data_IF_871402978332
#
_entry.id   IF_871402978332
#
_cell.length_a   1.000
_cell.length_b   1.000
_cell.length_c   1.000
_cell.angle_alpha   90.00
_cell.angle_beta   90.00
_cell.angle_gamma   90.00
#
_symmetry.space_group_name_H-M   'P 1'
#
loop_
_entity.id
_entity.type
_entity.pdbx_description
1 polymer ?
#
# COMPACT_ATOMS: atom_id res chain seq x y z
N UNK A 1 -52.54 0.58 -14.53
CA UNK A 1 -51.35 0.80 -15.18
C UNK A 1 -50.79 -0.61 -15.31
N UNK A 2 -50.78 -1.21 -16.39
CA UNK A 2 -50.17 -2.45 -16.78
C UNK A 2 -48.56 -2.59 -16.45
N UNK A 3 -47.84 -2.68 -15.75
CA UNK A 3 -46.56 -3.39 -15.33
C UNK A 3 -46.54 -4.58 -16.17
N UNK A 4 -45.99 -4.06 -17.41
CA UNK A 4 -45.59 -4.87 -18.42
C UNK A 4 -43.72 -5.66 -17.80
N UNK A 5 -44.51 -6.75 -17.14
CA UNK A 5 -43.37 -7.82 -16.49
C UNK A 5 -42.30 -8.37 -17.55
N UNK A 6 -41.15 -7.44 -17.56
CA UNK A 6 -40.46 -7.78 -18.84
C UNK A 6 -39.03 -6.61 -19.58
N UNK A 7 -39.47 -5.42 -19.47
CA UNK A 7 -39.11 -4.54 -19.95
C UNK A 7 -37.73 -3.58 -18.57
N UNK A 8 -36.14 -3.91 -18.62
CA UNK A 8 -35.56 -3.22 -17.94
C UNK A 8 -35.70 -1.76 -18.20
N UNK A 9 -36.05 -1.31 -17.05
CA UNK A 9 -36.43 0.09 -16.81
C UNK A 9 -34.74 0.74 -16.81
N UNK A 10 -34.77 1.80 -17.98
CA UNK A 10 -33.99 2.55 -18.63
C UNK A 10 -33.27 3.37 -17.22
N UNK A 11 -33.77 3.32 -16.09
CA UNK A 11 -33.49 3.63 -15.02
C UNK A 11 -32.14 2.73 -14.53
N UNK A 12 -32.55 1.22 -14.77
CA UNK A 12 -31.53 0.79 -14.30
C UNK A 12 -29.93 0.26 -15.28
N UNK A 13 -30.38 0.51 -16.67
CA UNK A 13 -29.00 0.69 -17.30
C UNK A 13 -28.25 2.23 -16.63
N UNK A 14 -28.75 3.08 -16.08
CA UNK A 14 -28.54 4.33 -15.59
C UNK A 14 -27.50 4.23 -14.23
N UNK A 15 -28.05 3.59 -13.03
CA UNK A 15 -28.06 2.75 -12.49
C UNK A 15 -26.70 1.90 -12.31
N UNK A 16 -26.43 1.42 -13.00
CA UNK A 16 -25.59 0.42 -13.84
C UNK A 16 -23.96 0.91 -13.86
N UNK A 17 -24.15 1.62 -15.31
CA UNK A 17 -23.39 2.69 -16.00
C UNK A 17 -22.83 3.60 -14.88
N UNK A 18 -23.35 4.50 -13.82
CA UNK A 18 -22.97 4.83 -12.83
C UNK A 18 -22.18 3.90 -11.80
N UNK A 19 -22.72 2.92 -11.57
CA UNK A 19 -22.08 2.36 -9.95
C UNK A 19 -20.62 1.71 -10.72
N UNK A 20 -20.37 1.19 -12.19
CA UNK A 20 -19.50 1.12 -12.91
C UNK A 20 -18.09 2.19 -13.15
N UNK A 21 -18.90 3.12 -13.49
CA UNK A 21 -18.01 4.60 -13.40
C UNK A 21 -17.35 4.98 -12.27
N UNK A 22 -18.19 4.57 -11.00
CA UNK A 22 -18.22 5.06 -9.92
C UNK A 22 -17.00 3.96 -9.22
N UNK A 23 -17.00 2.72 -9.22
CA UNK A 23 -16.02 1.83 -9.26
C UNK A 23 -14.87 1.82 -10.31
N UNK A 24 -15.01 2.44 -11.46
CA UNK A 24 -13.69 2.38 -12.11
C UNK A 24 -12.96 3.39 -11.85
N UNK A 25 -13.91 4.60 -11.35
CA UNK A 25 -12.85 5.73 -10.95
C UNK A 25 -12.23 5.64 -8.93
N UNK A 26 -13.08 5.26 -8.44
CA UNK A 26 -12.20 4.23 -7.17
C UNK A 26 -10.87 3.43 -7.64
N UNK A 27 -11.02 2.23 -8.10
CA UNK A 27 -10.19 1.39 -8.72
C UNK A 27 -8.77 2.42 -9.67
N UNK A 28 -9.19 2.87 -10.53
CA UNK A 28 -8.40 3.78 -10.93
C UNK A 28 -6.39 3.70 -10.24
N UNK A 29 -6.83 4.65 -9.40
CA UNK A 29 -5.81 5.13 -8.16
C UNK A 29 -5.06 3.43 -8.29
N UNK A 30 -5.86 2.51 -7.64
CA UNK A 30 -4.81 1.61 -6.63
C UNK A 30 -4.25 0.36 -7.93
N UNK A 31 -4.96 0.43 -9.12
CA UNK A 31 -4.41 -0.35 -10.38
C UNK A 31 -3.20 0.85 -10.75
N UNK A 32 -3.07 1.89 -10.47
CA UNK A 32 -2.39 2.65 -10.82
C UNK A 32 -1.24 2.26 -10.08
N UNK A 33 -1.24 2.03 -8.79
CA UNK A 33 0.09 1.65 -8.08
C UNK A 33 0.23 -0.19 -8.19
N UNK A 34 -0.54 -0.57 -8.60
CA UNK A 34 -0.16 -1.92 -9.00
C UNK A 34 1.01 -1.84 -10.18
N UNK A 35 0.45 -1.28 -11.62
CA UNK A 35 1.00 -1.27 -12.31
C UNK A 35 2.63 -0.89 -12.19
N UNK A 36 2.60 0.30 -11.62
CA UNK A 36 3.58 1.26 -11.32
C UNK A 36 4.63 0.09 -10.33
N UNK A 37 4.11 -0.49 -9.43
CA UNK A 37 4.99 -1.80 -8.55
C UNK A 37 5.90 -2.31 -9.39
N UNK A 38 5.82 -2.92 -10.82
CA UNK A 38 6.27 -3.49 -11.41
C UNK A 38 7.07 -3.21 -12.54
N UNK A 39 6.92 -1.80 -12.62
CA UNK A 39 7.85 -0.90 -13.58
C UNK A 39 9.01 -0.60 -13.47
N UNK A 40 10.18 -0.38 -13.86
CA UNK A 40 11.04 0.50 -13.26
C UNK A 40 11.53 1.75 -12.84
N UNK A 41 12.18 2.32 -12.62
CA UNK A 41 12.67 3.74 -11.92
C UNK A 41 12.27 4.77 -13.53
N UNK A 42 13.28 4.66 -14.63
CA UNK A 42 13.14 4.97 -15.46
C UNK A 42 12.25 4.99 -15.90
N UNK A 43 11.24 4.40 -16.32
CA UNK A 43 10.10 3.83 -17.02
C UNK A 43 9.26 4.86 -16.18
N UNK A 44 8.85 4.78 -14.69
CA UNK A 44 7.83 5.35 -14.35
C UNK A 44 8.20 7.41 -14.32
N UNK A 45 9.52 7.36 -14.42
CA UNK A 45 9.54 8.99 -14.97
C UNK A 45 9.22 9.42 -16.12
N UNK A 46 9.39 8.33 -17.18
CA UNK A 46 9.18 8.77 -18.61
C UNK A 46 7.80 8.47 -19.00
N UNK A 47 6.71 8.07 -18.28
CA UNK A 47 5.18 7.68 -18.65
C UNK A 47 4.60 7.52 -17.81
N UNK A 48 3.50 7.68 -17.12
CA UNK A 48 2.16 7.28 -16.86
C UNK A 48 2.03 5.87 -16.75
N UNK A 49 1.43 5.66 -15.89
CA UNK A 49 0.75 3.84 -15.86
C UNK A 49 0.33 3.69 -16.48
N UNK A 50 -0.80 4.22 -17.12
CA UNK A 50 -2.02 4.06 -17.92
C UNK A 50 -1.18 4.13 -19.25
N UNK A 51 0.27 4.78 -19.56
CA UNK A 51 1.23 3.98 -21.03
C UNK A 51 1.95 2.83 -20.75
N UNK A 52 1.80 2.29 -19.54
CA UNK A 52 2.95 1.20 -19.38
C UNK A 52 3.25 0.07 -20.47
N UNK A 53 1.87 0.04 -21.12
CA UNK A 53 1.99 -1.60 -22.39
C UNK A 53 2.43 -0.84 -23.37
N UNK A 54 2.79 0.84 -23.42
CA UNK A 54 3.62 1.25 -24.67
C UNK A 54 5.02 1.81 -24.73
N UNK A 55 5.60 1.68 -25.59
CA UNK A 55 6.60 2.41 -25.96
C UNK A 55 6.91 3.41 -25.44
N UNK A 56 7.62 3.90 -24.44
CA UNK A 56 8.05 5.51 -24.25
C UNK A 56 8.84 6.15 -24.35
N UNK A 57 9.24 7.27 -24.95
CA UNK A 57 10.71 7.82 -24.42
C UNK A 57 11.45 7.64 -23.03
N UNK A 58 12.66 7.70 -23.25
CA UNK A 58 13.72 7.16 -22.36
C UNK A 58 14.46 8.14 -22.28
N UNK A 59 15.41 9.15 -21.46
CA UNK A 59 16.42 9.56 -21.47
C UNK A 59 17.74 9.33 -20.19
N UNK A 60 18.16 8.33 -20.47
CA UNK A 60 19.60 7.85 -19.56
C UNK A 60 20.70 9.06 -19.66
N UNK A 61 22.20 8.37 -18.62
CA UNK A 61 22.70 9.38 -18.91
C UNK A 61 24.47 8.19 -18.97
N UNK A 62 24.87 8.10 -20.35
CA UNK A 62 25.97 7.56 -20.96
C UNK A 62 27.04 8.15 -20.10
N UNK A 63 28.26 7.50 -20.38
CA UNK A 63 29.42 8.32 -20.58
C UNK A 63 30.01 7.22 -21.29
N UNK A 64 31.27 8.04 -22.44
CA UNK A 64 31.99 7.71 -23.50
C UNK A 64 33.46 7.05 -22.26
N UNK A 65 33.89 5.88 -23.23
CA UNK A 65 35.24 5.36 -22.57
C UNK A 65 36.08 5.93 -21.99
N UNK A 66 36.92 5.54 -21.43
CA UNK A 66 38.04 6.51 -20.58
C UNK A 66 38.69 6.52 -21.50
N UNK A 67 39.14 7.83 -22.04
CA UNK A 67 40.26 8.59 -22.95
C UNK A 67 41.78 7.91 -22.93
N UNK A 68 42.22 7.91 -21.70
CA UNK A 68 43.45 7.36 -21.36
C UNK A 68 43.71 5.64 -21.74
N UNK A 69 42.66 4.71 -21.68
CA UNK A 69 43.04 3.56 -22.31
C UNK A 69 42.43 3.33 -23.47
N UNK A 70 41.26 3.97 -24.56
CA UNK A 70 40.74 3.78 -25.41
C UNK A 70 41.18 4.92 -26.82
N UNK A 71 41.36 6.55 -26.46
CA UNK A 71 41.81 6.69 -27.61
C UNK A 71 43.19 6.39 -28.50
N UNK A 72 42.50 7.06 -29.86
CA UNK A 72 43.35 5.89 -31.19
C UNK A 72 43.83 7.59 -32.02
N UNK A 73 44.91 7.94 -32.25
CA UNK A 73 45.59 9.00 -32.83
C UNK A 73 44.91 8.57 -34.57
N UNK A 74 44.16 9.60 -34.75
CA UNK A 74 43.12 9.46 -36.83
C UNK A 74 43.70 10.89 -37.08
N UNK A 75 44.58 11.03 -38.22
CA UNK A 75 44.71 12.00 -39.10
C UNK A 75 45.38 13.38 -38.25
N UNK A 76 46.15 13.32 -36.98
CA UNK A 76 46.23 14.51 -36.12
C UNK A 76 45.75 14.62 -34.87
N UNK A 77 44.24 14.02 -35.05
CA UNK A 77 43.37 14.46 -34.06
C UNK A 77 43.53 12.91 -33.01
N UNK A 78 42.89 12.60 -31.40
CA UNK A 78 42.40 12.14 -30.91
C UNK A 78 41.21 11.68 -30.91
N UNK A 79 41.04 10.66 -30.78
CA UNK A 79 39.40 9.69 -30.91
C UNK A 79 39.27 8.94 -30.14
N UNK A 80 38.36 9.03 -29.56
CA UNK A 80 37.47 7.78 -28.93
C UNK A 80 36.39 7.53 -29.07
N UNK A 81 36.16 5.99 -30.01
CA UNK A 81 35.18 5.65 -30.60
C UNK A 81 34.63 4.20 -29.25
N UNK A 82 33.21 4.33 -29.45
CA UNK A 82 32.42 2.90 -28.11
C UNK A 82 30.91 3.23 -28.70
N UNK A 83 30.65 1.86 -28.05
CA UNK A 83 28.60 1.82 -27.91
C UNK A 83 28.39 1.81 -27.13
N UNK A 84 27.36 3.14 -25.81
CA UNK A 84 26.83 3.25 -24.90
C UNK A 84 26.24 1.94 -24.27
N UNK A 85 25.42 1.06 -25.31
CA UNK A 85 24.77 0.19 -24.73
C UNK A 85 25.82 -0.87 -24.43
N UNK A 86 26.49 -1.12 -25.46
CA UNK A 86 27.29 -2.54 -25.29
C UNK A 86 28.55 -2.45 -24.05
N UNK A 87 28.86 -1.03 -23.62
CA UNK A 87 29.69 -0.74 -22.47
C UNK A 87 28.76 -0.77 -21.27
N UNK A 88 28.13 -0.65 -21.34
CA UNK A 88 26.71 -0.59 -20.28
C UNK A 88 26.51 -2.03 -19.54
N UNK A 89 26.77 -3.06 -20.70
CA UNK A 89 26.13 -4.51 -20.54
C UNK A 89 24.40 -4.31 -20.90
N UNK A 90 23.72 -3.11 -21.28
CA UNK A 90 22.70 -3.23 -21.25
C UNK A 90 22.08 -3.70 -22.41
N UNK A 91 20.96 -4.25 -22.83
CA UNK A 91 20.16 -4.33 -23.41
C UNK A 91 19.62 -2.85 -24.38
N UNK A 92 19.88 -2.44 -25.70
CA UNK A 92 19.70 -1.62 -26.51
C UNK A 92 18.63 -1.12 -26.27
N UNK A 93 18.16 0.35 -25.61
CA UNK A 93 16.55 0.29 -24.94
C UNK A 93 16.06 0.75 -26.39
N UNK A 94 16.37 0.98 -27.53
CA UNK A 94 15.56 0.89 -28.49
C UNK A 94 16.22 1.90 -29.44
N UNK A 95 16.00 2.57 -30.56
CA UNK A 95 16.53 3.50 -31.88
C UNK A 95 16.59 5.05 -31.06
N UNK A 96 17.52 5.77 -30.91
CA UNK A 96 17.85 6.95 -30.19
C UNK A 96 17.43 8.20 -31.07
N UNK A 97 16.43 8.41 -30.97
CA UNK A 97 16.04 10.04 -31.40
C UNK A 97 16.71 10.91 -31.20
N UNK A 98 17.39 11.07 -29.94
CA UNK A 98 17.90 12.57 -29.72
C UNK A 98 18.92 12.54 -28.51
N UNK A 99 20.35 13.55 -28.52
CA UNK A 99 20.63 12.82 -27.64
C UNK A 99 21.03 14.51 -27.38
N UNK A 100 21.61 15.01 -26.02
CA UNK A 100 22.92 15.99 -25.90
C UNK A 100 23.78 15.66 -24.24
N UNK A 101 24.99 16.71 -24.42
CA UNK A 101 25.84 17.14 -23.57
C UNK A 101 25.59 17.40 -21.81
N UNK A 102 24.41 17.84 -21.78
CA UNK A 102 23.98 18.69 -20.86
C UNK A 102 22.76 18.34 -20.14
N UNK A 103 22.56 18.19 -18.68
CA UNK A 103 21.76 17.64 -18.47
C UNK A 103 20.04 19.12 -18.19
N UNK A 104 20.81 19.90 -19.12
CA UNK A 104 19.80 21.00 -19.50
C UNK A 104 19.04 21.00 -20.82
N UNK A 105 19.78 20.30 -21.66
CA UNK A 105 19.20 20.27 -22.88
C UNK A 105 19.70 18.69 -23.33
N UNK A 106 18.76 17.43 -22.98
CA UNK A 106 19.13 16.16 -23.10
C UNK A 106 18.91 16.13 -24.66
N UNK A 107 18.05 16.92 -25.51
CA UNK A 107 17.66 16.51 -26.77
C UNK A 107 18.33 18.11 -27.81
N UNK A 108 19.42 18.44 -27.51
CA UNK A 108 19.78 19.51 -28.44
C UNK A 108 20.47 18.92 -29.60
N UNK A 109 20.56 17.64 -30.07
CA UNK A 109 20.59 17.15 -31.40
C UNK A 109 19.97 15.82 -31.56
N UNK A 110 19.86 15.49 -32.58
CA UNK A 110 19.36 14.24 -33.30
C UNK A 110 20.09 13.64 -33.32
N UNK A 111 20.05 11.44 -33.72
CA UNK A 111 20.97 10.83 -33.70
C UNK A 111 21.24 11.21 -35.07
N UNK A 112 22.79 10.97 -34.99
CA UNK A 112 23.92 10.94 -36.20
C UNK A 112 24.34 12.66 -36.43
N UNK A 113 23.57 13.80 -35.80
CA UNK A 113 24.52 15.44 -35.50
C UNK A 113 25.74 15.19 -35.19
N UNK A 114 26.30 16.06 -34.92
CA UNK A 114 27.88 16.27 -34.51
C UNK A 114 27.73 17.43 -33.90
N UNK A 115 27.51 17.50 -32.15
CA UNK A 115 28.07 18.55 -31.58
C UNK A 115 29.30 18.90 -31.91
N UNK A 116 29.10 20.17 -31.76
CA UNK A 116 31.02 21.42 -31.63
C UNK A 116 31.16 21.39 -29.85
N UNK A 117 32.11 20.87 -29.42
CA UNK A 117 32.50 21.30 -28.05
C UNK A 117 32.88 22.75 -27.92
N UNK A 118 33.71 23.26 -28.56
CA UNK A 118 34.60 24.61 -28.51
C UNK A 118 36.16 24.06 -29.24
N UNK A 119 36.36 24.91 -29.66
CA UNK A 119 38.06 24.63 -30.24
C UNK A 119 38.41 23.22 -30.75
N UNK A 120 36.92 23.34 -31.89
CA UNK A 120 37.71 21.64 -32.42
C UNK A 120 37.19 20.06 -32.07
N UNK A 121 36.86 20.43 -30.93
CA UNK A 121 36.22 19.09 -30.38
C UNK A 121 35.17 18.77 -30.33
N UNK A 122 34.51 17.43 -31.13
CA UNK A 122 33.32 17.17 -31.13
C UNK A 122 32.61 15.68 -30.79
N UNK A 123 31.50 15.80 -30.54
CA UNK A 123 30.96 14.57 -30.18
C UNK A 123 29.72 13.92 -30.94
N UNK A 124 29.55 13.04 -31.01
CA UNK A 124 28.43 12.44 -32.31
C UNK A 124 28.24 11.12 -31.01
N UNK A 125 26.83 10.87 -31.74
CA UNK A 125 25.98 10.08 -31.32
C UNK A 125 25.40 9.11 -32.46
N UNK A 126 24.87 8.40 -32.60
CA UNK A 126 24.16 7.44 -33.90
C UNK A 126 22.87 6.95 -33.85
N UNK A 127 21.86 6.67 -34.25
CA UNK A 127 20.87 5.67 -33.76
C UNK A 127 20.75 4.62 -32.38
N UNK A 128 22.38 3.88 -33.39
CA UNK A 128 22.27 2.64 -32.91
C UNK A 128 23.33 2.84 -31.39
N UNK A 129 23.37 4.15 -30.99
CA UNK A 129 24.04 4.13 -29.68
C UNK A 129 25.31 3.98 -29.99
N UNK A 130 26.24 4.32 -31.15
CA UNK A 130 27.80 4.44 -31.31
C UNK A 130 28.22 5.57 -31.13
N UNK A 131 29.28 5.91 -30.75
CA UNK A 131 29.44 7.72 -30.20
C UNK A 131 30.79 7.30 -30.73
N UNK A 132 31.21 8.47 -31.45
CA UNK A 132 32.83 9.08 -31.49
C UNK A 132 32.97 10.52 -30.85
N UNK A 133 33.96 10.65 -30.26
CA UNK A 133 34.69 11.79 -29.61
C UNK A 133 36.08 12.28 -30.03
N UNK A 134 36.13 13.31 -31.09
CA UNK A 134 37.47 13.61 -31.38
C UNK A 134 37.73 15.09 -30.50
N UNK A 135 39.01 15.16 -30.64
CA UNK A 135 39.59 16.60 -30.67
C UNK A 135 41.26 16.27 -30.17
N UNK A 136 42.00 17.35 -29.84
CA UNK A 136 43.37 17.51 -29.59
C UNK A 136 43.40 16.65 -28.25
N UNK A 137 44.82 16.50 -27.94
CA UNK A 137 45.35 15.55 -27.05
C UNK A 137 44.75 15.96 -25.77
N UNK A 138 45.04 16.83 -25.26
CA UNK A 138 44.95 17.66 -23.73
C UNK A 138 42.99 17.70 -23.83
N UNK A 139 42.27 17.92 -25.12
CA UNK A 139 40.71 18.12 -24.68
C UNK A 139 40.08 16.67 -24.54
N UNK A 140 40.94 15.29 -25.09
CA UNK A 140 40.89 14.04 -25.55
C UNK A 140 41.26 13.55 -24.26
N UNK A 141 41.48 13.97 -22.68
CA UNK A 141 41.66 13.64 -21.86
C UNK A 141 41.20 13.34 -20.51
N UNK A 142 41.62 12.47 -19.45
CA UNK A 142 40.57 12.37 -18.21
C UNK A 142 39.38 11.86 -18.31
N UNK A 143 38.30 11.91 -18.11
CA UNK A 143 36.87 11.01 -17.74
C UNK A 143 36.39 11.41 -19.18
N UNK A 144 35.99 10.29 -19.49
CA UNK A 144 34.74 10.18 -20.63
C UNK A 144 33.75 11.18 -20.65
N UNK A 145 33.53 11.64 -22.08
CA UNK A 145 32.46 12.95 -22.25
C UNK A 145 31.14 12.13 -22.20
N UNK A 146 29.98 12.94 -21.38
CA UNK A 146 29.18 12.30 -21.11
C UNK A 146 28.04 12.68 -21.78
N UNK A 147 27.21 11.85 -21.99
CA UNK A 147 25.79 11.96 -22.83
C UNK A 147 24.45 11.96 -22.26
N UNK A 148 23.55 12.62 -22.19
CA UNK A 148 22.44 12.29 -21.94
C UNK A 148 21.82 11.89 -23.24
N UNK A 149 21.08 10.73 -23.62
CA UNK A 149 20.25 9.70 -24.74
C UNK A 149 19.23 9.39 -24.78
N UNK A 150 18.53 10.32 -25.39
CA UNK A 150 16.81 10.12 -25.48
C UNK A 150 16.61 8.65 -26.61
N UNK A 151 16.03 7.63 -26.05
CA UNK A 151 15.58 6.63 -27.07
C UNK A 151 14.10 5.77 -26.69
N UNK A 152 13.48 5.41 -27.77
CA UNK A 152 12.16 4.34 -27.23
C UNK A 152 12.21 3.62 -26.92
N UNK A 153 11.77 3.27 -25.25
CA UNK A 153 12.41 2.03 -25.40
C UNK A 153 10.59 0.97 -24.76
N UNK A 154 11.10 0.01 -25.35
CA UNK A 154 9.82 -0.96 -25.05
C UNK A 154 9.27 -0.86 -23.36
N UNK A 155 7.71 -1.57 -23.36
CA UNK A 155 7.45 -1.39 -22.11
C UNK A 155 8.75 -2.99 -21.33
N UNK A 156 8.83 -2.27 -19.92
CA UNK A 156 9.72 -3.54 -18.91
C UNK A 156 9.23 -3.35 -17.69
N UNK A 157 8.96 -4.83 -17.46
CA UNK A 157 8.04 -5.10 -16.27
C UNK A 157 9.10 -5.94 -15.54
N UNK A 158 9.32 -5.75 -13.98
CA UNK A 158 10.21 -6.44 -13.24
C UNK A 158 9.31 -6.95 -11.91
N UNK A 159 9.79 -7.84 -11.38
CA UNK A 159 9.24 -8.30 -9.90
C UNK A 159 10.46 -7.97 -8.98
N UNK A 160 11.75 -6.89 -9.48
CA UNK A 160 13.22 -6.70 -8.81
C UNK A 160 12.70 -6.18 -7.21
N UNK A 161 11.17 -4.87 -7.52
CA UNK A 161 10.95 -4.37 -6.65
C UNK A 161 10.69 -4.65 -5.37
N UNK A 162 9.91 -5.80 -5.67
CA UNK A 162 9.74 -6.70 -4.54
C UNK A 162 10.49 -7.57 -3.64
N UNK A 163 11.17 -8.22 -4.53
CA UNK A 163 12.44 -8.88 -3.68
C UNK A 163 13.73 -8.05 -3.21
N UNK A 164 13.50 -6.35 -3.85
CA UNK A 164 14.67 -5.60 -3.29
C UNK A 164 13.76 -4.85 -1.60
N UNK A 165 12.30 -4.81 -1.66
CA UNK A 165 11.57 -4.06 -0.58
C UNK A 165 11.97 -5.15 0.66
N UNK A 166 11.29 -7.24 -0.03
CA UNK A 166 11.42 -7.78 1.13
C UNK A 166 12.46 -8.35 1.84
N UNK A 167 13.87 -7.89 0.68
CA UNK A 167 14.90 -8.87 1.42
C UNK A 167 16.15 -7.86 1.51
N UNK A 168 16.17 -6.50 1.09
CA UNK A 168 16.86 -5.41 1.66
C UNK A 168 17.14 -5.43 3.46
N UNK A 169 18.82 -6.35 3.42
CA UNK A 169 19.27 -6.15 4.53
C UNK A 169 19.43 -5.16 5.61
N UNK A 170 19.29 -4.15 5.31
CA UNK A 170 19.24 -2.97 6.20
C UNK A 170 18.14 -3.15 7.02
N UNK A 171 18.34 -2.98 8.64
CA UNK A 171 17.20 -3.26 9.63
C UNK A 171 16.60 -1.94 9.67
N UNK A 172 16.14 -0.91 8.78
CA UNK A 172 15.37 -0.24 9.12
C UNK A 172 14.51 0.17 6.94
N UNK A 173 15.13 -0.88 6.46
CA UNK A 173 14.37 -0.54 5.37
C UNK A 173 13.09 -2.59 4.74
N UNK A 174 13.62 -2.74 5.43
CA UNK A 174 13.13 -3.98 5.73
C UNK A 174 11.53 -4.33 5.65
N UNK A 175 10.97 -4.66 4.97
CA UNK A 175 9.57 -4.16 4.78
C UNK A 175 8.61 -5.47 5.07
N UNK A 176 9.45 -6.76 5.17
CA UNK A 176 9.22 -8.22 5.65
C UNK A 176 8.51 -7.86 6.97
N UNK A 177 9.92 -7.39 7.72
CA UNK A 177 10.05 -7.48 8.90
C UNK A 177 8.45 -6.44 9.59
N UNK A 178 8.55 -5.46 8.87
CA UNK A 178 7.26 -4.48 9.27
C UNK A 178 5.90 -5.53 9.07
N UNK A 179 5.89 -6.02 7.66
CA UNK A 179 4.79 -6.73 7.90
C UNK A 179 3.95 -8.16 8.70
N UNK A 180 5.47 -8.87 9.58
CA UNK A 180 5.13 -9.48 10.64
C UNK A 180 4.78 -8.26 12.05
N UNK A 181 5.24 -7.54 11.93
CA UNK A 181 5.32 -6.37 12.65
C UNK A 181 3.44 -6.02 12.90
N UNK A 182 3.43 -5.84 11.66
CA UNK A 182 1.85 -5.41 11.98
C UNK A 182 0.58 -6.57 11.62
N UNK A 183 1.29 -8.00 11.24
CA UNK A 183 0.17 -9.18 11.82
C UNK A 183 0.27 -9.32 13.09
N UNK A 184 1.30 -8.95 13.64
CA UNK A 184 1.26 -9.42 15.46
C UNK A 184 0.34 -8.51 15.72
N UNK A 185 0.83 -7.12 15.44
CA UNK A 185 -0.46 -6.10 16.20
C UNK A 185 -1.90 -6.14 15.62
N UNK A 186 -2.61 -6.61 14.53
CA UNK A 186 -3.78 -6.62 14.14
C UNK A 186 -4.77 -8.18 14.39
N UNK A 187 -3.79 -9.14 14.31
CA UNK A 187 -4.46 -10.18 14.52
C UNK A 187 -4.89 -10.36 16.07
N UNK A 188 -4.94 -10.01 17.41
CA UNK A 188 -4.83 -10.36 19.01
C UNK A 188 -5.71 -8.92 18.91
N UNK A 189 -5.20 -7.58 18.56
CA UNK A 189 -6.26 -6.44 18.22
C UNK A 189 -7.43 -6.47 17.40
N UNK A 190 -7.76 -7.74 16.56
CA UNK A 190 -8.81 -7.87 15.95
C UNK A 190 -9.81 -9.13 16.71
N UNK A 191 -8.97 -9.91 17.18
CA UNK A 191 -9.33 -11.09 18.24
C UNK A 191 -10.23 -10.71 19.47
N UNK A 192 -9.10 -10.07 20.18
CA UNK A 192 -9.39 -9.90 21.30
C UNK A 192 -10.52 -8.72 21.44
N UNK A 193 -10.45 -8.18 21.51
CA UNK A 193 -11.61 -6.87 21.17
C UNK A 193 -13.51 -7.42 20.59
N UNK A 194 -13.01 -8.49 19.79
CA UNK A 194 -14.32 -9.39 19.38
C UNK A 194 -14.81 -10.51 20.64
N UNK A 195 -13.81 -11.10 20.99
CA UNK A 195 -14.22 -11.94 22.09
C UNK A 195 -14.77 -11.17 23.64
N UNK A 196 -14.58 -10.10 24.15
CA UNK A 196 -14.68 -9.76 24.63
C UNK A 196 -15.87 -9.10 24.59
N UNK A 197 -16.55 -8.12 23.57
CA UNK A 197 -17.69 -7.65 23.22
C UNK A 197 -18.70 -8.77 22.89
N UNK A 198 -18.46 -10.15 22.23
CA UNK A 198 -19.25 -11.23 22.59
C UNK A 198 -19.66 -11.39 24.03
N UNK A 199 -19.32 -11.80 24.82
CA UNK A 199 -19.52 -11.71 26.08
C UNK A 199 -20.34 -10.94 26.46
N UNK A 200 -19.95 -9.76 26.17
CA UNK A 200 -20.66 -8.05 26.79
C UNK A 200 -21.76 -7.86 26.23
N UNK A 201 -21.90 -8.32 24.94
CA UNK A 201 -23.04 -7.89 24.18
C UNK A 201 -24.14 -9.24 24.37
N UNK A 202 -23.83 -10.34 24.58
CA UNK A 202 -24.85 -11.08 25.09
C UNK A 202 -25.66 -11.01 26.58
N UNK A 203 -24.58 -10.85 27.48
CA UNK A 203 -25.08 -10.27 28.46
C UNK A 203 -25.72 -8.71 28.96
N UNK A 204 -25.57 -7.72 28.20
CA UNK A 204 -26.09 -6.54 27.80
C UNK A 204 -27.98 -7.15 26.70
N UNK A 205 -27.60 -8.04 26.01
CA UNK A 205 -29.12 -8.34 25.19
C UNK A 205 -30.08 -9.34 26.09
N UNK A 206 -29.21 -10.06 26.88
CA UNK A 206 -30.36 -11.48 26.92
C UNK A 206 -30.37 -11.60 29.06
N UNK A 207 -29.41 -10.69 29.48
CA UNK A 207 -29.08 -10.98 31.20
C UNK A 207 -29.71 -9.68 32.12
N UNK A 208 -30.73 -10.20 32.46
CA UNK A 208 -30.86 -8.83 33.35
C UNK A 208 -30.21 -8.82 34.89
N UNK A 209 -29.64 -7.85 34.84
CA UNK A 209 -29.20 -7.27 36.02
C UNK A 209 -29.07 -5.89 35.98
N UNK A 210 -29.27 -5.12 37.45
CA UNK A 210 -29.38 -3.81 38.19
C UNK A 210 -27.86 -2.58 37.40
N UNK A 211 -28.23 -1.58 36.76
CA UNK A 211 -27.34 -1.18 36.08
C UNK A 211 -27.20 -1.26 34.73
N UNK A 212 -28.07 -2.05 34.02
CA UNK A 212 -27.70 -2.91 32.88
C UNK A 212 -27.95 -1.48 31.47
N UNK A 213 -29.06 -0.57 31.62
CA UNK A 213 -29.11 0.33 31.12
C UNK A 213 -27.72 1.51 31.02
N UNK A 214 -27.77 1.89 32.21
CA UNK A 214 -26.71 2.57 32.88
C UNK A 214 -24.69 2.20 31.95
N UNK A 215 -24.90 0.71 31.55
CA UNK A 215 -23.41 0.14 30.97
C UNK A 215 -24.11 0.64 29.69
N UNK A 216 -25.25 0.72 29.04
CA UNK A 216 -25.49 0.16 28.08
C UNK A 216 -25.28 2.20 27.31
N UNK A 217 -25.68 2.76 28.18
CA UNK A 217 -25.63 4.78 28.16
C UNK A 217 -24.19 4.94 28.05
N UNK A 218 -23.09 4.27 29.09
CA UNK A 218 -21.60 4.41 28.62
C UNK A 218 -21.20 3.94 27.84
N UNK A 219 -21.39 2.83 27.27
CA UNK A 219 -20.85 1.87 26.17
C UNK A 219 -21.36 2.99 24.67
N UNK A 220 -22.30 3.82 24.40
CA UNK A 220 -22.57 4.77 23.43
C UNK A 220 -21.75 5.62 23.98
N UNK A 221 -21.98 6.54 24.89
CA UNK A 221 -21.46 7.59 25.39
C UNK A 221 -19.84 7.53 25.16
N UNK A 222 -18.98 6.61 25.40
CA UNK A 222 -17.66 6.01 24.59
C UNK A 222 -17.52 5.96 23.55
N UNK A 223 -18.47 5.50 22.49
CA UNK A 223 -18.47 6.13 20.93
C UNK A 223 -17.74 7.04 20.52
N UNK A 224 -18.54 8.70 21.01
CA UNK A 224 -18.18 9.78 21.23
C UNK A 224 -16.47 10.79 21.47
N UNK A 225 -15.85 9.78 22.12
CA UNK A 225 -14.54 10.11 22.75
C UNK A 225 -13.60 10.03 21.41
N UNK A 226 -13.10 11.18 21.17
CA UNK A 226 -11.68 11.02 20.31
C UNK A 226 -10.56 10.30 20.78
N UNK A 227 -10.27 9.36 19.43
CA UNK A 227 -9.38 8.27 19.43
C UNK A 227 -7.84 9.48 20.39
N UNK A 228 -7.33 10.07 19.15
CA UNK A 228 -6.20 10.94 19.53
C UNK A 228 -6.24 11.49 20.91
N UNK A 229 -7.49 12.22 21.42
CA UNK A 229 -7.22 12.89 22.46
C UNK A 229 -7.07 11.45 23.58
N UNK A 230 -7.56 10.72 23.43
CA UNK A 230 -7.07 9.96 25.32
C UNK A 230 -5.81 8.92 24.96
N UNK A 231 -5.12 8.56 23.31
CA UNK A 231 -3.89 8.23 23.91
C UNK A 231 -2.93 8.44 24.39
N UNK A 232 -2.23 9.71 25.18
CA UNK A 232 -1.74 10.11 26.01
C UNK A 232 -2.02 9.93 27.23
N UNK A 233 -3.12 10.11 27.43
CA UNK A 233 -3.34 9.67 28.93
C UNK A 233 -3.59 8.53 29.06
N UNK A 234 -4.59 7.42 27.78
CA UNK A 234 -4.15 6.25 28.45
C UNK A 234 -2.46 5.48 28.44
N UNK A 235 -1.48 5.75 27.50
CA UNK A 235 -0.29 5.57 27.66
C UNK A 235 0.25 5.74 28.80
N UNK A 236 -0.31 6.67 29.96
CA UNK A 236 0.38 7.09 31.12
C UNK A 236 -0.21 5.90 32.26
N UNK A 237 -1.91 5.64 31.92
CA UNK A 237 -2.20 5.17 32.73
C UNK A 237 -1.40 3.63 32.20
N UNK A 238 -1.21 3.23 31.71
CA UNK A 238 -0.03 1.72 30.57
C UNK A 238 0.71 1.91 31.68
N UNK A 239 1.55 2.95 31.71
CA UNK A 239 3.12 2.87 32.46
C UNK A 239 2.64 2.83 33.71
N UNK A 240 1.99 3.27 34.22
CA UNK A 240 0.94 3.76 35.82
C UNK A 240 0.98 2.47 36.46
N UNK A 241 0.64 1.35 35.47
CA UNK A 241 0.26 0.16 36.09
C UNK A 241 1.00 -1.21 35.43
N UNK A 242 2.20 -0.53 34.85
CA UNK A 242 3.37 -1.62 34.70
C UNK A 242 3.27 -2.34 33.20
N UNK A 243 2.27 -1.72 32.18
CA UNK A 243 2.36 -2.47 31.16
C UNK A 243 3.27 -1.35 30.02
N UNK A 244 3.37 -0.46 29.85
CA UNK A 244 4.27 0.32 29.19
C UNK A 244 4.22 0.48 28.10
N UNK A 245 5.13 0.64 26.49
CA UNK A 245 5.15 0.13 25.63
C UNK A 245 5.77 -0.91 25.10
N UNK A 246 4.37 -1.50 24.01
CA UNK A 246 5.11 -2.71 23.65
C UNK A 246 3.28 -3.29 23.03
N UNK A 247 3.76 -4.84 22.50
CA UNK A 247 2.78 -5.65 21.80
C UNK A 247 1.41 -5.59 22.71
N UNK A 248 1.78 -5.97 24.00
CA UNK A 248 0.65 -5.73 25.22
C UNK A 248 -0.46 -4.51 25.17
N UNK A 249 0.91 -3.74 25.28
CA UNK A 249 -0.16 -2.02 25.25
C UNK A 249 -0.97 -1.67 24.04
N UNK A 250 -0.34 -2.19 22.47
CA UNK A 250 -0.86 -1.87 21.47
C UNK A 250 -2.02 -2.71 21.25
N UNK A 251 -2.24 -4.18 21.74
CA UNK A 251 -3.27 -4.91 22.00
C UNK A 251 -4.07 -4.80 22.93
N UNK A 252 -4.08 -3.92 23.87
CA UNK A 252 -5.43 -3.31 24.97
C UNK A 252 -5.56 -1.86 24.22
N UNK A 253 -4.66 -1.20 23.98
CA UNK A 253 -4.89 0.28 23.40
C UNK A 253 -6.20 0.29 22.24
N UNK A 254 -5.35 -0.82 21.28
CA UNK A 254 -6.75 -1.05 19.93
C UNK A 254 -8.65 -1.87 20.53
N UNK A 255 -7.72 -3.01 21.50
CA UNK A 255 -8.92 -3.04 22.12
C UNK A 255 -10.31 -2.09 23.18
N UNK A 256 -9.30 -1.45 23.79
CA UNK A 256 -10.29 -0.22 24.54
C UNK A 256 -11.11 0.80 23.64
N UNK A 257 -10.71 0.94 22.27
CA UNK A 257 -11.16 1.83 21.35
C UNK A 257 -12.30 1.22 20.47
N UNK A 258 -11.74 -0.14 20.09
CA UNK A 258 -12.83 -1.37 19.54
C UNK A 258 -13.86 -1.54 20.10
N UNK A 259 -13.87 -2.28 21.72
CA UNK A 259 -15.03 -2.51 22.37
C UNK A 259 -15.99 -1.54 22.64
N UNK A 260 -16.23 -0.49 22.65
CA UNK A 260 -17.31 0.27 22.28
C UNK A 260 -18.35 -0.14 21.32
N UNK A 261 -17.82 0.07 19.52
CA UNK A 261 -18.13 -0.05 19.46
C UNK A 261 -18.57 -1.44 18.45
N UNK A 262 -18.07 -2.80 19.33
CA UNK A 262 -17.81 -4.20 18.62
C UNK A 262 -19.30 -4.29 19.91
N UNK A 263 -19.15 -4.10 21.12
CA UNK A 263 -20.42 -4.21 22.04
C UNK A 263 -21.81 -3.61 21.40
N UNK A 264 -21.60 -2.56 21.22
CA UNK A 264 -22.50 -1.87 20.68
C UNK A 264 -23.30 -2.66 19.15
N UNK A 265 -22.54 -3.09 18.22
CA UNK A 265 -23.22 -3.21 16.90
C UNK A 265 -24.00 -5.21 16.82
N UNK A 266 -22.87 -5.90 18.04
CA UNK A 266 -23.25 -7.12 18.59
C UNK A 266 -24.49 -7.27 19.10
N UNK A 267 -24.44 -6.14 20.27
CA UNK A 267 -25.62 -6.34 21.04
C UNK A 267 -26.96 -6.09 20.10
N UNK A 268 -27.17 -4.75 19.46
CA UNK A 268 -28.06 -5.02 18.57
C UNK A 268 -28.57 -6.01 17.78
N UNK A 269 -27.61 -6.68 16.65
CA UNK A 269 -27.86 -7.78 16.08
C UNK A 269 -28.41 -8.84 16.91
N UNK A 270 -27.53 -9.04 17.95
CA UNK A 270 -27.94 -10.26 19.10
C UNK A 270 -29.69 -10.06 20.04
N UNK A 271 -30.06 -9.10 20.16
CA UNK A 271 -31.38 -8.51 20.47
C UNK A 271 -32.69 -8.66 19.48
N UNK A 272 -32.08 -9.06 18.21
CA UNK A 272 -33.03 -9.23 17.20
C UNK A 272 -33.06 -10.51 15.95
N UNK A 273 -32.01 -11.43 17.48
CA UNK A 273 -32.61 -13.01 17.26
C UNK A 273 -34.25 -13.34 17.90
N UNK A 274 -34.60 -14.29 17.58
CA UNK A 274 -35.89 -14.65 17.70
C UNK A 274 -35.92 -15.25 18.99
N UNK A 275 -36.55 -14.67 20.35
CA UNK A 275 -36.82 -15.01 21.65
C UNK A 275 -37.10 -16.44 22.04
N UNK A 276 -37.95 -16.66 20.77
CA UNK A 276 -38.35 -18.51 21.47
C UNK A 276 -37.22 -19.14 21.37
N UNK A 277 -36.12 -19.07 20.68
CA UNK A 277 -34.98 -19.77 20.00
C UNK A 277 -34.33 -20.53 21.72
N UNK A 278 -34.40 -19.07 22.73
CA UNK A 278 -33.74 -18.82 23.68
C UNK A 278 -34.58 -18.84 25.08
N UNK A 279 -35.99 -18.74 24.88
CA UNK A 279 -36.71 -19.31 25.95
C UNK A 279 -37.23 -21.34 25.31
N UNK A 280 -37.07 -21.63 24.66
CA UNK A 280 -37.08 -22.87 24.69
C UNK A 280 -35.78 -23.76 25.11
N UNK A 281 -34.52 -22.91 24.74
CA UNK A 281 -33.38 -24.12 25.40
C UNK A 281 -33.64 -23.76 27.12
N UNK A 282 -33.92 -22.44 27.40
CA UNK A 282 -33.91 -22.41 29.19
C UNK A 282 -34.95 -23.34 29.97
N UNK A 283 -36.37 -23.66 28.55
CA UNK A 283 -37.35 -24.54 29.37
C UNK A 283 -36.49 -25.72 29.29
N UNK A 284 -35.68 -26.45 28.32
CA UNK A 284 -34.66 -27.65 27.81
C UNK A 284 -33.88 -27.86 29.48
N UNK A 285 -33.86 -26.68 30.04
CA UNK A 285 -32.24 -26.30 31.35
C UNK A 285 -31.15 -26.38 30.79
N UNK A 286 -30.89 -25.58 29.69
CA UNK A 286 -29.74 -24.75 28.91
C UNK A 286 -29.56 -23.91 30.12
N UNK A 287 -28.18 -23.79 30.30
CA UNK A 287 -27.26 -23.14 31.19
C UNK A 287 -27.35 -21.55 30.51
N UNK A 288 -26.97 -20.27 30.71
CA UNK A 288 -26.81 -19.03 29.87
C UNK A 288 -25.13 -19.34 29.27
N UNK A 289 -24.28 -20.27 29.87
CA UNK A 289 -23.23 -20.29 29.10
C UNK A 289 -23.43 -21.25 28.19
N UNK A 290 -24.01 -22.07 27.71
CA UNK A 290 -24.23 -22.95 26.68
C UNK A 290 -25.15 -22.86 26.10
N UNK A 291 -26.14 -21.80 25.93
CA UNK A 291 -27.02 -20.68 25.09
C UNK A 291 -26.27 -20.24 24.44
N UNK A 292 -25.23 -18.75 25.24
CA UNK A 292 -24.07 -18.53 24.46
C UNK A 292 -23.69 -19.16 23.69
N UNK A 293 -22.90 -20.12 24.09
CA UNK A 293 -21.55 -20.34 23.21
C UNK A 293 -22.44 -21.40 21.97
N UNK A 294 -23.71 -22.34 21.93
CA UNK A 294 -23.48 -23.42 21.04
C UNK A 294 -25.14 -22.87 20.91
N UNK A 295 -25.61 -21.39 20.83
CA UNK A 295 -26.74 -20.87 20.01
C UNK A 295 -25.83 -19.35 19.45
N UNK A 296 -26.08 -18.90 20.43
CA UNK A 296 -26.25 -17.20 20.21
C UNK A 296 -24.90 -17.10 19.62
N UNK A 297 -23.58 -17.21 19.50
CA UNK A 297 -22.67 -17.20 19.04
C UNK A 297 -22.57 -17.81 18.01
N UNK A 298 -22.85 -19.61 17.65
CA UNK A 298 -23.16 -19.20 15.99
C UNK A 298 -23.98 -18.72 15.36
N UNK A 299 -24.98 -17.98 15.48
CA UNK A 299 -26.43 -17.32 14.84
C UNK A 299 -25.66 -15.95 14.65
N UNK A 300 -24.93 -15.82 15.74
CA UNK A 300 -23.89 -13.81 15.58
C UNK A 300 -22.99 -13.96 14.73
N UNK A 301 -22.48 -15.29 14.44
CA UNK A 301 -21.46 -15.78 13.45
C UNK A 301 -21.08 -14.03 11.98
N UNK A 302 -22.17 -14.30 11.63
CA UNK A 302 -22.20 -13.02 10.24
C UNK A 302 -22.00 -11.33 10.77
N UNK A 303 -22.43 -11.51 12.42
CA UNK A 303 -22.07 -9.66 13.02
C UNK A 303 -20.59 -9.85 13.66
N UNK A 304 -20.65 -11.05 14.01
CA UNK A 304 -19.24 -11.11 14.40
C UNK A 304 -17.66 -10.94 13.57
N UNK A 305 -18.11 -11.78 12.05
CA UNK A 305 -17.10 -11.21 11.49
C UNK A 305 -17.12 -10.14 10.67
N UNK A 306 -18.46 -9.71 10.20
CA UNK A 306 -18.92 -7.91 9.72
C UNK A 306 -18.32 -6.82 10.63
N UNK A 307 -17.32 -7.24 12.06
CA UNK A 307 -16.96 -6.17 12.88
C UNK A 307 -15.63 -6.81 12.72
N UNK A 308 -15.43 -7.89 12.96
CA UNK A 308 -13.86 -8.61 12.43
C UNK A 308 -12.81 -7.81 11.17
N UNK A 309 -13.92 -7.63 10.21
CA UNK A 309 -13.51 -6.86 8.86
C UNK A 309 -12.76 -5.07 9.80
N UNK A 310 -13.92 -4.88 9.58
CA UNK A 310 -13.74 -3.31 10.24
C UNK A 310 -12.63 -3.31 11.27
N UNK A 311 -12.54 -4.15 12.04
CA UNK A 311 -11.79 -3.98 13.13
C UNK A 311 -10.45 -4.12 12.90
N UNK A 312 -9.80 -5.62 11.93
CA UNK A 312 -8.65 -5.45 10.88
C UNK A 312 -8.43 -4.85 10.55
N UNK A 313 -9.39 -4.25 9.33
CA UNK A 313 -8.73 -2.93 8.50
C UNK A 313 -8.52 -1.06 9.05
N UNK A 314 -9.44 -1.40 10.44
CA UNK A 314 -8.98 -0.34 11.06
C UNK A 314 -7.47 -0.60 11.54
N UNK A 315 -7.11 -1.52 12.20
CA UNK A 315 -5.85 -1.95 13.01
C UNK A 315 -4.48 -1.92 11.96
N UNK A 316 -4.62 -2.57 10.91
CA UNK A 316 -3.77 -2.68 9.69
C UNK A 316 -3.20 -1.28 9.11
N UNK A 317 -4.59 -0.51 8.88
CA UNK A 317 -4.23 0.24 8.78
C UNK A 317 -3.86 1.82 9.10
N UNK A 318 -3.68 1.40 10.95
CA UNK A 318 -2.90 2.28 11.84
C UNK A 318 -1.56 2.69 11.67
N UNK A 319 -1.35 4.17 12.16
CA UNK A 319 -0.13 4.21 12.06
C UNK A 319 -0.05 5.03 14.26
N UNK A 320 -1.13 5.90 14.47
CA UNK A 320 -1.15 6.57 15.10
C UNK A 320 -0.78 6.12 16.42
N UNK A 321 -1.80 4.84 17.03
CA UNK A 321 -1.62 3.79 18.08
C UNK A 321 -0.36 3.01 18.19
N UNK A 322 -0.04 2.61 17.05
CA UNK A 322 1.56 2.09 16.77
C UNK A 322 2.78 3.05 16.98
N UNK A 323 2.82 4.24 17.02
CA UNK A 323 3.78 5.33 17.36
C UNK A 323 3.45 5.64 18.27
N UNK A 324 2.92 5.80 19.08
CA UNK A 324 2.33 5.69 20.70
C UNK A 324 2.62 4.44 21.64
N UNK A 325 2.35 3.52 21.06
CA UNK A 325 2.19 2.31 22.38
C UNK A 325 3.24 1.00 21.84
N UNK A 326 3.94 1.44 20.49
CA UNK A 326 4.55 0.03 20.12
C UNK A 326 6.17 0.76 19.49
N UNK A 327 5.91 1.67 18.72
CA UNK A 327 7.46 2.09 17.87
C UNK A 327 8.13 2.93 19.17
N UNK A 328 9.82 2.32 18.76
CA UNK A 328 11.00 2.79 19.53
C UNK A 328 11.49 3.60 18.61
N UNK A 329 13.00 3.81 19.26
CA UNK A 329 13.93 4.45 18.36
C UNK A 329 15.29 2.70 17.62
N UNK A 330 14.63 1.82 18.21
CA UNK A 330 15.37 0.53 17.50
C UNK A 330 14.68 0.28 16.64
N UNK A 331 13.71 0.62 15.66
CA UNK A 331 12.75 0.10 14.53
C UNK A 331 12.63 -1.23 14.31
N UNK A 332 12.86 -2.11 15.79
CA UNK A 332 12.54 -3.31 15.49
C UNK A 332 11.21 -3.29 15.63
N UNK A 333 10.16 -2.36 15.91
CA UNK A 333 8.77 -3.03 16.15
C UNK A 333 7.88 -2.22 15.18
N UNK A 334 8.61 -1.51 13.90
CA UNK A 334 8.05 -0.48 13.01
C UNK A 334 7.18 -1.51 12.48
N UNK A 335 5.95 -0.70 12.27
CA UNK A 335 4.53 -1.43 11.37
C UNK A 335 4.52 -1.03 9.99
N UNK A 336 3.76 -1.83 8.85
CA UNK A 336 3.89 -1.04 7.31
C UNK A 336 3.74 0.01 7.33
N UNK A 337 2.45 0.33 8.20
CA UNK A 337 2.31 2.08 7.53
C UNK A 337 3.44 3.23 8.41
N UNK A 338 4.05 2.76 9.12
CA UNK A 338 5.45 3.65 9.38
C UNK A 338 6.80 3.52 8.73
N UNK A 339 6.77 1.97 8.27
CA UNK A 339 7.92 1.78 7.17
C UNK A 339 7.51 2.36 5.67
N UNK A 340 6.62 2.66 5.45
CA UNK A 340 6.09 3.36 3.99
C UNK A 340 6.18 5.11 4.38
N UNK A 341 6.11 5.44 5.85
CA UNK A 341 6.14 6.91 5.90
C UNK A 341 7.54 7.18 6.01
N UNK A 342 8.26 6.35 6.55
CA UNK A 342 10.09 6.38 6.25
C UNK A 342 10.42 6.35 4.78
N UNK A 343 10.68 5.07 4.07
CA UNK A 343 10.61 5.20 2.84
C UNK A 343 10.21 6.64 2.27
N UNK A 344 8.78 6.95 2.29
CA UNK A 344 8.94 8.36 1.75
C UNK A 344 9.47 9.36 2.29
N UNK A 345 10.17 9.62 3.36
CA UNK A 345 11.40 10.51 3.78
C UNK A 345 12.10 9.70 3.46
N UNK A 346 13.09 8.96 3.11
CA UNK A 346 14.38 8.67 2.75
C UNK A 346 14.53 8.23 1.12
N UNK A 347 13.53 7.85 0.61
CA UNK A 347 13.76 7.48 -0.62
C UNK A 347 12.45 8.51 -1.30
N UNK A 348 11.97 9.45 -1.76
CA UNK A 348 10.59 10.02 -1.64
C UNK A 348 10.98 10.44 -3.59
N UNK A 349 12.08 10.17 -4.24
CA UNK A 349 12.81 10.51 -5.42
C UNK A 349 11.92 8.31 -6.11
N UNK A 350 11.92 7.50 -5.25
CA UNK A 350 12.41 6.14 -5.90
C UNK A 350 10.76 5.70 -5.70
N UNK A 351 10.01 5.92 -6.51
CA UNK A 351 8.72 5.74 -6.82
C UNK A 351 8.29 4.33 -7.11
N UNK A 352 9.28 3.45 -7.86
CA UNK A 352 8.85 2.15 -7.95
C UNK A 352 8.94 1.17 -6.55
N UNK A 353 9.78 1.90 -5.79
CA UNK A 353 9.97 0.93 -4.47
C UNK A 353 8.47 1.69 -3.41
N UNK A 354 7.99 3.13 -3.73
CA UNK A 354 7.20 3.67 -2.87
C UNK A 354 5.68 3.17 -3.31
N UNK A 355 5.62 2.59 -4.76
CA UNK A 355 3.99 2.05 -5.52
C UNK A 355 4.29 0.53 -4.94
N UNK A 356 5.44 0.01 -4.73
CA UNK A 356 5.20 -1.68 -4.60
C UNK A 356 4.88 -1.56 -2.77
N UNK A 357 5.74 -0.70 -2.57
CA UNK A 357 5.36 -1.02 -0.51
C UNK A 357 4.04 -0.33 -0.43
N UNK A 358 3.58 0.78 -0.97
CA UNK A 358 1.97 0.70 -0.68
C UNK A 358 1.02 -0.14 -1.31
N UNK A 359 1.67 -1.19 -2.49
CA UNK A 359 0.65 -2.43 -3.22
C UNK A 359 0.70 -3.49 -2.22
N UNK A 360 1.56 -3.75 -1.47
CA UNK A 360 2.10 -4.97 -0.79
C UNK A 360 1.27 -4.76 0.51
N UNK A 361 0.88 -3.01 1.21
CA UNK A 361 0.40 -2.81 2.52
C UNK A 361 -1.31 -2.76 2.03
N UNK A 362 -1.62 -2.59 0.87
CA UNK A 362 -2.99 -2.78 0.05
C UNK A 362 -3.31 -4.29 -0.04
N UNK A 363 -2.48 -5.40 -0.84
CA UNK A 363 -2.71 -6.67 -0.55
C UNK A 363 -3.66 -7.46 -0.03
N UNK A 364 -3.10 -7.43 1.52
CA UNK A 364 -3.44 -8.28 2.89
C UNK A 364 -5.24 -8.03 2.99
N UNK A 365 -5.24 -6.61 3.20
CA UNK A 365 -6.75 -6.16 3.88
C UNK A 365 -7.57 -6.21 2.16
N UNK A 366 -7.08 -6.57 0.83
CA UNK A 366 -8.26 -7.07 -0.34
C UNK A 366 -8.29 -7.98 -0.09
N UNK A 367 -7.50 -9.24 0.38
CA UNK A 367 -7.44 -10.71 1.05
C UNK A 367 -8.14 -11.10 1.58
N UNK A 368 -8.20 -10.68 2.79
CA UNK A 368 -9.56 -10.10 3.92
C UNK A 368 -10.27 -10.10 3.63
N UNK A 369 -10.54 -8.76 2.65
CA UNK A 369 -12.03 -8.02 2.72
C UNK A 369 -12.88 -9.19 1.25
N UNK A 370 -12.12 -10.04 0.23
CA UNK A 370 -12.66 -10.54 -0.61
C UNK A 370 -13.47 -12.07 0.18
N UNK A 371 -11.95 -12.87 0.64
CA UNK A 371 -12.28 -13.98 1.64
C UNK A 371 -13.51 -13.35 2.72
N UNK A 372 -13.71 -12.41 3.20
CA UNK A 372 -15.18 -12.24 4.07
C UNK A 372 -16.76 -11.68 3.68
N UNK A 373 -16.01 -10.83 2.42
CA UNK A 373 -17.43 -9.93 1.93
C UNK A 373 -19.04 -10.13 2.18
N UNK A 374 -18.76 -11.82 2.05
CA UNK A 374 -20.05 -12.08 2.19
C UNK A 374 -20.68 -11.58 3.47
N UNK A 375 -19.63 -12.28 4.40
CA UNK A 375 -20.70 -11.83 5.74
C UNK A 375 -20.58 -10.62 6.54
N UNK A 376 -19.73 -9.70 5.59
CA UNK A 376 -19.92 -7.87 5.62
C UNK A 376 -21.61 -7.76 5.43
N UNK A 377 -21.63 -8.54 3.91
CA UNK A 377 -23.18 -7.71 3.73
C UNK A 377 -24.40 -8.24 4.47
N UNK A 378 -24.21 -9.78 4.46
CA UNK A 378 -25.26 -10.10 5.86
C UNK A 378 -24.95 -9.59 7.10
N UNK A 379 -24.39 -9.20 7.97
CA UNK A 379 -23.98 -8.66 9.05
C UNK A 379 -24.46 -7.01 8.75
N UNK A 380 -24.34 -6.30 7.94
CA UNK A 380 -25.07 -5.20 7.83
C UNK A 380 -26.54 -4.78 7.34
N UNK A 381 -26.80 -5.98 6.56
CA UNK A 381 -28.52 -6.10 6.64
C UNK A 381 -28.71 -6.33 7.48
N UNK A 382 -28.80 -7.43 8.01
CA UNK A 382 -29.52 -8.09 9.36
C UNK A 382 -30.07 -7.22 10.31
N UNK A 383 -29.40 -5.83 10.64
CA UNK A 383 -29.75 -4.80 11.55
C UNK A 383 -30.77 -4.05 10.67
N UNK A 384 -30.83 -3.56 9.38
CA UNK A 384 -31.29 -2.98 8.56
C UNK A 384 -32.64 -3.31 8.00
N UNK A 385 -33.29 -4.46 8.06
CA UNK A 385 -34.72 -4.98 7.99
C UNK A 385 -35.58 -5.34 8.72
N UNK A 386 -36.61 -4.28 9.38
CA UNK A 386 -37.25 -4.57 10.66
C UNK A 386 -38.48 -5.16 9.46
#
# INVERSE_FOLDING_TARGET
MDNIAGSKSSLGWVVNISVVLLVALWVFPTFGLLVSSFRTADQISGSGWWAALFPSEQTDRYRANDPDDNRIERGGLFVVEGNFFEEAGDTAPGEIQSWGTSSRAVDAYQAGDVADLGDGETFSVDADGNYVWSGTEEQISGRGQRAFVTAISPPEFTADNYVNIMTSGDSNDNMAKAFFNTLTVTIPATIIPIVVAAFAAYALAWMDFPGRAILIACVVGLLVVPLQLALIPLLKLHVGIGIGKGYLGVWLAHTGFGLPLAIYLLRNYMVGLPRDIIENAKVDGATDFQIFTKIILPLSFPALASFAIFQFLWTWNDLLVAKVFLIDATGQTTVMTDQIVNLLGTRGGNWEILATAAFVSIAVPLCVFFAMQKYLVRGLLAGSVK
#
